data_IF_922216162616
#
_entry.id   IF_922216162616
#
_cell.length_a   1.000
_cell.length_b   1.000
_cell.length_c   1.000
_cell.angle_alpha   90.00
_cell.angle_beta   90.00
_cell.angle_gamma   90.00
#
_symmetry.space_group_name_H-M   'P 1'
#
loop_
_entity.id
_entity.type
_entity.pdbx_description
1 polymer ?
#
# COMPACT_ATOMS: atom_id res chain seq x y z
N UNK A 1 -45.32 19.97 2.06
CA UNK A 1 -45.89 18.89 3.34
C UNK A 1 -44.97 18.59 3.55
N UNK A 2 -45.08 18.32 5.33
CA UNK A 2 -44.17 18.45 6.01
C UNK A 2 -43.26 16.80 6.02
N UNK A 3 -41.87 16.80 5.12
CA UNK A 3 -41.10 15.98 4.88
C UNK A 3 -41.07 15.53 6.77
N UNK A 4 -40.94 14.40 6.64
CA UNK A 4 -40.91 13.44 8.53
C UNK A 4 -39.23 13.80 8.96
N UNK A 5 -39.35 13.88 10.35
CA UNK A 5 -38.22 14.28 10.92
C UNK A 5 -36.64 12.93 10.54
N UNK A 6 -37.38 11.75 10.28
CA UNK A 6 -36.23 10.81 10.13
C UNK A 6 -35.64 10.71 8.47
N UNK A 7 -36.99 11.84 7.79
CA UNK A 7 -36.19 11.54 6.14
C UNK A 7 -35.17 12.91 5.91
N UNK A 8 -35.56 13.58 6.90
CA UNK A 8 -34.60 14.92 6.77
C UNK A 8 -33.17 14.62 7.71
N UNK A 9 -33.58 13.92 8.55
CA UNK A 9 -32.17 13.53 8.92
C UNK A 9 -31.27 12.32 8.01
N UNK A 10 -31.96 11.36 7.68
CA UNK A 10 -31.63 10.59 6.65
C UNK A 10 -30.71 11.58 5.42
N UNK A 11 -31.61 11.99 5.14
CA UNK A 11 -30.84 13.24 3.90
C UNK A 11 -29.69 14.17 4.53
N UNK A 12 -29.81 14.89 5.45
CA UNK A 12 -28.53 15.46 6.21
C UNK A 12 -27.38 14.53 6.42
N UNK A 13 -27.43 13.72 6.98
CA UNK A 13 -26.62 12.22 7.47
C UNK A 13 -25.80 11.61 5.80
N UNK A 14 -26.97 11.57 4.89
CA UNK A 14 -26.29 11.15 3.46
C UNK A 14 -25.70 11.93 2.80
N UNK A 15 -25.87 13.43 2.97
CA UNK A 15 -25.46 14.14 2.59
C UNK A 15 -24.00 14.65 3.15
N UNK A 16 -24.38 14.67 4.40
CA UNK A 16 -22.77 14.62 5.49
C UNK A 16 -21.70 13.51 5.17
N UNK A 17 -22.44 12.40 4.77
CA UNK A 17 -21.52 11.43 4.62
C UNK A 17 -20.85 11.29 3.52
N UNK A 18 -21.30 11.62 2.26
CA UNK A 18 -20.56 11.61 0.82
C UNK A 18 -20.09 13.02 0.80
N UNK A 19 -20.22 13.65 1.85
CA UNK A 19 -19.33 15.16 1.54
C UNK A 19 -17.82 14.95 1.72
N UNK A 20 -17.54 14.31 2.73
CA UNK A 20 -16.79 13.98 3.38
C UNK A 20 -15.91 12.65 2.50
N UNK A 21 -16.97 11.59 1.60
CA UNK A 21 -16.16 10.78 0.77
C UNK A 21 -15.68 12.02 -0.63
N UNK A 22 -16.58 12.87 -1.18
CA UNK A 22 -16.12 13.94 -1.87
C UNK A 22 -14.94 14.07 -2.07
N UNK A 23 -14.98 15.30 -0.78
CA UNK A 23 -13.70 16.06 -0.22
C UNK A 23 -12.69 14.66 -0.10
N UNK A 24 -12.74 13.49 0.23
CA UNK A 24 -11.50 12.66 0.55
C UNK A 24 -10.74 11.93 -1.09
N UNK A 25 -11.98 12.39 -1.25
CA UNK A 25 -11.54 11.57 -3.00
C UNK A 25 -10.92 12.82 -4.01
N UNK A 26 -10.84 14.22 -3.46
CA UNK A 26 -9.96 15.09 -3.82
C UNK A 26 -8.84 15.20 -3.55
N UNK A 27 -9.00 15.09 -2.36
CA UNK A 27 -7.53 14.86 -1.58
C UNK A 27 -6.74 13.81 -1.43
N UNK A 28 -7.00 12.53 -2.40
CA UNK A 28 -6.27 11.35 -3.38
C UNK A 28 -5.88 11.57 -4.00
N UNK A 29 -6.75 12.34 -5.24
CA UNK A 29 -6.23 12.82 -6.48
C UNK A 29 -5.05 14.03 -6.19
N UNK A 30 -5.11 15.21 -5.49
CA UNK A 30 -4.13 15.92 -5.03
C UNK A 30 -3.05 15.15 -4.46
N UNK A 31 -2.55 14.37 -3.88
CA UNK A 31 -1.69 13.98 -3.24
C UNK A 31 -1.01 12.66 -4.96
N UNK A 32 -2.13 12.05 -5.36
CA UNK A 32 -1.63 10.81 -6.26
C UNK A 32 -1.19 11.80 -7.49
N UNK A 33 -2.00 13.03 -7.93
CA UNK A 33 -1.20 14.12 -9.01
C UNK A 33 0.35 14.80 -7.99
N UNK A 34 0.10 14.93 -6.85
CA UNK A 34 2.04 15.21 -5.98
C UNK A 34 2.62 14.22 -6.01
N UNK A 35 2.70 12.94 -5.76
CA UNK A 35 3.03 11.67 -6.41
C UNK A 35 3.82 11.66 -7.57
N UNK A 36 2.99 12.03 -8.92
CA UNK A 36 2.88 11.83 -9.87
C UNK A 36 3.97 12.71 -10.68
N UNK A 37 3.74 14.42 -10.79
CA UNK A 37 4.48 15.43 -11.09
C UNK A 37 5.43 15.63 -10.44
N UNK A 38 5.68 15.73 -8.61
CA UNK A 38 6.49 16.57 -8.39
C UNK A 38 8.38 15.01 -8.26
N UNK A 39 8.48 14.15 -9.54
CA UNK A 39 9.54 13.67 -9.87
C UNK A 39 10.62 14.97 -9.88
N UNK A 40 10.86 15.51 -10.14
CA UNK A 40 11.75 16.87 -9.72
C UNK A 40 12.10 17.33 -8.34
N UNK A 41 11.63 17.15 -7.55
CA UNK A 41 11.59 17.50 -5.76
C UNK A 41 11.82 16.62 -5.20
N UNK A 42 11.31 15.07 -5.98
CA UNK A 42 11.22 13.73 -5.39
C UNK A 42 13.00 13.48 -5.66
N UNK A 43 13.75 14.59 -6.42
CA UNK A 43 14.98 14.25 -6.53
C UNK A 43 15.98 14.82 -5.21
N UNK A 44 15.49 16.25 -4.58
CA UNK A 44 15.86 16.36 -3.31
C UNK A 44 15.53 15.62 -2.66
N UNK A 45 14.39 14.61 -2.11
CA UNK A 45 13.83 13.40 -1.18
C UNK A 45 15.21 12.24 -1.93
N UNK A 46 15.27 11.91 -3.22
CA UNK A 46 16.61 10.97 -4.03
C UNK A 46 17.64 11.32 -3.35
N UNK A 47 17.96 12.93 -3.27
CA UNK A 47 19.51 13.17 -2.59
C UNK A 47 19.51 12.85 -1.45
N UNK A 48 18.25 12.96 -0.28
CA UNK A 48 18.43 13.09 0.93
C UNK A 48 18.37 11.70 1.42
N UNK A 49 17.38 10.67 0.58
CA UNK A 49 16.83 9.03 1.04
C UNK A 49 17.59 8.30 -0.23
N UNK A 50 18.96 8.53 -0.98
CA UNK A 50 19.35 7.46 -2.42
C UNK A 50 18.41 6.95 -3.35
N UNK A 51 17.87 7.59 -4.34
CA UNK A 51 17.94 7.25 -5.44
C UNK A 51 17.14 6.44 -6.30
N UNK A 52 15.99 6.94 -6.77
CA UNK A 52 15.36 5.74 -8.13
C UNK A 52 13.94 5.01 -7.61
N UNK A 53 13.04 5.63 -6.81
CA UNK A 53 12.03 4.70 -6.59
C UNK A 53 11.16 5.75 -8.11
N UNK A 54 10.94 5.62 -8.97
CA UNK A 54 10.22 6.28 -9.99
C UNK A 54 9.46 5.11 -10.63
N UNK A 55 9.07 4.26 -10.74
CA UNK A 55 8.55 2.97 -11.59
C UNK A 55 7.61 2.83 -10.28
N UNK A 56 7.75 2.13 -9.27
CA UNK A 56 6.48 1.68 -8.38
C UNK A 56 5.95 2.85 -7.78
N UNK A 57 6.17 4.28 -7.73
CA UNK A 57 5.65 5.14 -7.26
C UNK A 57 4.90 5.50 -8.33
N UNK A 58 5.16 5.39 -9.47
CA UNK A 58 4.04 5.96 -10.27
C UNK A 58 2.89 5.17 -10.93
N UNK A 59 3.09 3.68 -10.86
CA UNK A 59 2.14 2.84 -10.46
C UNK A 59 1.08 3.17 -9.39
N UNK A 60 1.78 3.20 -8.27
CA UNK A 60 1.04 3.38 -6.83
C UNK A 60 0.23 4.59 -6.84
N UNK A 61 0.76 5.81 -7.68
CA UNK A 61 0.62 7.41 -8.15
C UNK A 61 -1.19 7.34 -9.08
N UNK A 62 -0.88 6.29 -10.51
CA UNK A 62 -1.74 6.10 -11.01
C UNK A 62 -3.46 5.19 -10.43
N UNK A 63 -2.82 4.11 -9.20
CA UNK A 63 -3.88 3.56 -8.73
C UNK A 63 -4.51 4.42 -8.02
N UNK A 64 -3.84 5.25 -7.24
CA UNK A 64 -4.06 6.42 -6.08
C UNK A 64 -4.87 7.47 -6.27
N UNK A 65 -4.72 7.73 -7.76
CA UNK A 65 -5.28 9.06 -8.61
C UNK A 65 -6.95 8.01 -9.07
N UNK A 66 -6.79 6.69 -9.23
CA UNK A 66 -7.92 5.81 -10.43
C UNK A 66 -8.78 6.08 -9.21
N UNK A 67 -8.66 5.83 -8.18
CA UNK A 67 -9.26 5.26 -6.66
C UNK A 67 -9.65 6.52 -6.51
N UNK A 68 -9.20 7.91 -6.21
CA UNK A 68 -9.67 9.00 -5.69
C UNK A 68 -10.80 9.26 -6.94
N UNK A 69 -10.45 8.94 -8.34
CA UNK A 69 -11.52 9.75 -8.96
C UNK A 69 -12.61 9.12 -9.15
N UNK A 70 -12.68 7.88 -8.78
CA UNK A 70 -13.74 6.55 -8.49
C UNK A 70 -14.81 7.46 -7.12
N UNK A 71 -14.14 7.71 -6.27
CA UNK A 71 -14.69 7.93 -4.51
C UNK A 71 -15.14 9.43 -4.96
N UNK A 72 -14.71 10.17 -5.65
CA UNK A 72 -15.35 11.78 -6.16
C UNK A 72 -16.79 11.41 -7.16
N UNK A 73 -16.72 10.59 -7.72
CA UNK A 73 -17.77 10.38 -8.72
C UNK A 73 -19.17 9.77 -7.64
N UNK A 74 -18.72 8.50 -6.71
CA UNK A 74 -19.92 7.85 -6.26
C UNK A 74 -20.51 8.97 -4.69
N UNK A 75 -19.25 9.61 -4.06
CA UNK A 75 -19.94 10.97 -3.36
C UNK A 75 -20.54 11.95 -3.54
N UNK A 76 -20.35 12.24 -5.19
CA UNK A 76 -21.26 13.33 -6.43
C UNK A 76 -22.26 12.87 -6.56
N UNK A 77 -22.24 11.47 -6.72
CA UNK A 77 -24.36 10.73 -6.81
C UNK A 77 -24.80 10.73 -5.76
N UNK A 78 -24.12 10.33 -4.37
CA UNK A 78 -24.79 10.23 -3.29
C UNK A 78 -25.51 11.77 -2.94
N UNK A 79 -24.46 13.01 -2.85
CA UNK A 79 -24.66 14.36 -3.19
C UNK A 79 -25.70 14.29 -3.45
N UNK A 80 -25.36 14.32 -5.19
CA UNK A 80 -26.36 15.22 -6.19
C UNK A 80 -27.56 14.38 -5.58
N UNK A 81 -27.85 13.31 -5.73
CA UNK A 81 -29.15 12.74 -5.43
C UNK A 81 -29.58 13.17 -3.98
N UNK A 82 -29.28 12.91 -3.41
CA UNK A 82 -29.95 13.62 -1.83
C UNK A 82 -30.36 15.14 -2.39
N UNK A 83 -29.46 16.02 -2.20
CA UNK A 83 -30.22 17.55 -3.08
C UNK A 83 -31.34 17.42 -3.78
N UNK A 84 -31.07 17.03 -5.25
CA UNK A 84 -31.89 16.94 -5.99
C UNK A 84 -33.08 16.61 -5.52
N UNK A 85 -33.30 15.50 -5.25
CA UNK A 85 -34.27 14.06 -4.85
C UNK A 85 -35.05 13.71 -6.04
N UNK A 86 -33.36 13.25 -7.07
CA UNK A 86 -33.56 12.73 -8.30
C UNK A 86 -33.10 10.93 -7.73
N UNK A 87 -34.92 10.16 -8.43
CA UNK A 87 -34.64 8.74 -7.65
C UNK A 87 -33.39 8.12 -8.68
N UNK A 88 -33.29 8.28 -9.81
CA UNK A 88 -32.34 7.85 -10.82
C UNK A 88 -30.72 7.95 -10.75
N UNK A 89 -30.39 9.06 -10.03
CA UNK A 89 -29.56 9.49 -8.88
C UNK A 89 -28.95 8.08 -7.87
N UNK A 90 -30.12 8.29 -6.84
CA UNK A 90 -30.20 7.53 -5.51
C UNK A 90 -30.28 5.77 -6.23
N UNK A 91 -30.75 5.60 -6.81
CA UNK A 91 -30.39 3.98 -7.45
C UNK A 91 -29.50 3.74 -7.80
N UNK A 92 -28.82 4.94 -8.82
CA UNK A 92 -26.94 4.38 -9.12
C UNK A 92 -26.34 4.27 -8.09
N UNK A 93 -26.55 5.44 -7.09
CA UNK A 93 -25.60 5.27 -6.37
C UNK A 93 -26.19 3.81 -5.71
N UNK A 94 -27.04 3.48 -5.38
CA UNK A 94 -27.07 2.58 -4.02
C UNK A 94 -26.81 1.23 -5.49
N UNK A 95 -27.51 1.07 -6.48
CA UNK A 95 -26.38 -0.18 -7.48
C UNK A 95 -24.92 0.14 -7.45
N UNK A 96 -24.08 1.24 -7.04
CA UNK A 96 -22.63 1.17 -7.37
C UNK A 96 -22.25 0.86 -5.76
N UNK A 97 -22.86 0.95 -4.42
CA UNK A 97 -22.24 0.65 -3.28
C UNK A 97 -23.03 -0.86 -3.02
N UNK A 98 -23.86 -1.14 -3.69
CA UNK A 98 -23.98 -2.45 -3.72
C UNK A 98 -23.06 -3.60 -4.52
N UNK A 99 -22.50 -2.75 -5.61
CA UNK A 99 -21.33 -3.59 -6.54
C UNK A 99 -20.05 -3.35 -6.05
N UNK A 100 -19.49 -2.47 -4.85
CA UNK A 100 -18.75 -2.45 -4.32
C UNK A 100 -18.64 -3.44 -3.00
N UNK A 101 -19.68 -3.50 -2.32
CA UNK A 101 -19.96 -4.37 -0.70
C UNK A 101 -20.07 -5.94 -1.18
N UNK A 102 -20.19 -6.19 -2.50
CA UNK A 102 -20.56 -7.35 -3.30
C UNK A 102 -18.67 -7.70 -4.04
N UNK A 103 -18.35 -7.11 -4.76
CA UNK A 103 -16.53 -7.19 -5.05
C UNK A 103 -15.93 -7.34 -3.56
N UNK A 104 -16.32 -6.51 -2.41
CA UNK A 104 -15.51 -6.37 -1.04
C UNK A 104 -16.01 -8.01 -0.62
N UNK A 105 -17.06 -8.61 -0.69
CA UNK A 105 -17.22 -10.06 0.11
C UNK A 105 -16.30 -11.13 -0.82
N UNK A 106 -16.41 -10.89 -2.32
CA UNK A 106 -15.82 -11.73 -3.01
C UNK A 106 -13.96 -11.54 -2.61
N UNK A 107 -13.77 -10.32 -2.52
CA UNK A 107 -12.07 -10.22 -2.58
C UNK A 107 -11.66 -11.23 -1.30
N UNK A 108 -12.57 -10.93 0.06
CA UNK A 108 -12.65 -10.75 1.32
C UNK A 108 -12.56 -12.78 1.24
N UNK A 109 -13.18 -13.36 0.71
CA UNK A 109 -13.44 -14.66 0.47
C UNK A 109 -12.41 -15.38 -0.42
N UNK A 110 -11.87 -14.56 -1.27
CA UNK A 110 -10.62 -15.30 -2.14
C UNK A 110 -9.37 -15.40 -1.33
N UNK A 111 -9.48 -13.78 -0.60
CA UNK A 111 -7.84 -13.88 0.03
C UNK A 111 -7.98 -14.97 1.30
N UNK A 112 -9.05 -15.32 1.33
CA UNK A 112 -8.87 -16.47 2.42
C UNK A 112 -8.52 -17.96 1.68
N UNK A 113 -8.74 -17.89 0.56
CA UNK A 113 -8.38 -18.95 0.29
C UNK A 113 -7.30 -18.97 -0.40
N UNK A 114 -7.16 -18.35 -1.25
CA UNK A 114 -5.87 -18.17 -1.56
C UNK A 114 -4.80 -17.96 -0.87
N UNK A 115 -5.04 -17.45 0.42
CA UNK A 115 -3.68 -17.09 1.43
C UNK A 115 -2.60 -17.73 0.92
N UNK A 116 -2.35 -18.88 1.29
CA UNK A 116 -1.35 -19.77 0.78
C UNK A 116 -0.82 -19.55 -0.23
N UNK A 117 -1.52 -19.94 -1.16
CA UNK A 117 -0.34 -19.07 -3.17
C UNK A 117 -0.30 -17.93 -3.16
N UNK A 118 -0.42 -16.88 -2.58
CA UNK A 118 -0.13 -16.00 -2.42
C UNK A 118 0.73 -15.18 -1.65
N UNK A 119 1.01 -15.67 -0.47
CA UNK A 119 2.20 -15.82 0.47
C UNK A 119 3.33 -16.29 -0.39
N UNK A 120 3.32 -17.53 -1.06
CA UNK A 120 4.38 -18.60 -1.47
C UNK A 120 4.60 -17.61 -2.95
N UNK A 121 3.76 -16.64 -3.97
CA UNK A 121 3.87 -16.53 -5.05
C UNK A 121 4.53 -14.77 -4.77
N UNK A 122 4.01 -14.26 -3.71
CA UNK A 122 5.05 -13.37 -3.20
C UNK A 122 6.32 -13.53 -2.86
N UNK A 123 6.57 -14.42 -1.88
CA UNK A 123 7.78 -14.81 -1.25
C UNK A 123 9.10 -15.16 -2.59
N UNK A 124 8.09 -16.18 -3.82
CA UNK A 124 8.79 -16.88 -4.50
C UNK A 124 9.30 -15.40 -5.91
N UNK A 125 8.46 -14.49 -6.19
CA UNK A 125 8.61 -13.18 -6.58
C UNK A 125 9.98 -12.31 -6.38
N UNK A 126 9.64 -11.77 -4.70
CA UNK A 126 10.81 -11.59 -3.94
C UNK A 126 12.12 -11.89 -4.11
N UNK A 127 12.22 -13.25 -4.08
CA UNK A 127 13.63 -14.23 -4.62
C UNK A 127 13.86 -13.58 -6.05
N UNK A 128 13.10 -14.12 -6.89
CA UNK A 128 13.47 -13.66 -8.25
C UNK A 128 13.74 -12.51 -8.30
N UNK A 129 13.38 -10.98 -7.73
CA UNK A 129 13.47 -9.74 -7.84
C UNK A 129 15.05 -9.74 -7.33
N UNK A 130 15.34 -10.08 -6.00
CA UNK A 130 16.39 -10.20 -5.61
C UNK A 130 17.61 -10.37 -6.32
N UNK A 131 17.48 -11.91 -7.13
CA UNK A 131 18.29 -12.52 -7.58
C UNK A 131 18.91 -11.87 -8.86
N UNK A 132 17.74 -11.04 -9.66
CA UNK A 132 17.88 -10.68 -11.05
C UNK A 132 17.97 -9.08 -11.27
N UNK A 133 17.51 -9.14 -9.90
CA UNK A 133 17.31 -6.94 -10.37
C UNK A 133 17.76 -5.91 -9.29
N UNK A 134 18.34 -6.88 -8.57
CA UNK A 134 19.13 -5.80 -6.99
C UNK A 134 20.35 -5.48 -7.83
N UNK A 135 20.79 -4.47 -7.54
CA UNK A 135 21.72 -4.12 -7.69
C UNK A 135 22.08 -3.58 -9.65
N UNK A 136 20.84 -3.46 -10.03
CA UNK A 136 21.30 -3.04 -11.73
C UNK A 136 20.70 -1.66 -11.93
N UNK A 137 21.41 -1.18 -12.87
CA UNK A 137 21.26 0.30 -13.34
C UNK A 137 20.09 0.90 -13.74
N UNK A 138 19.10 0.16 -13.95
CA UNK A 138 18.23 0.77 -14.80
C UNK A 138 17.04 1.42 -13.61
N UNK A 139 16.06 2.19 -13.86
CA UNK A 139 15.12 3.01 -13.01
C UNK A 139 14.47 1.73 -12.42
N UNK A 140 14.12 0.78 -13.21
CA UNK A 140 13.40 -0.02 -12.37
C UNK A 140 14.08 -1.21 -11.47
N UNK A 141 15.08 -1.31 -11.70
CA UNK A 141 16.09 -2.38 -11.01
C UNK A 141 16.37 -1.37 -9.56
N UNK A 142 16.81 -0.21 -9.81
CA UNK A 142 17.00 1.03 -8.58
C UNK A 142 15.68 0.65 -7.34
N UNK A 143 14.62 0.46 -8.11
CA UNK A 143 13.32 0.59 -7.47
C UNK A 143 13.22 -0.67 -6.18
N UNK A 144 13.40 -1.90 -6.99
CA UNK A 144 14.16 -2.86 -6.27
C UNK A 144 14.91 -3.00 -5.35
N UNK A 145 16.38 -2.45 -5.25
CA UNK A 145 17.51 -2.17 -4.93
C UNK A 145 16.72 -1.79 -3.70
N UNK A 146 16.23 -0.56 -3.71
CA UNK A 146 15.90 0.54 -2.52
C UNK A 146 15.19 -0.11 -1.69
N UNK A 147 14.00 -0.69 -2.60
CA UNK A 147 13.31 -1.27 -1.62
C UNK A 147 13.27 -2.12 -0.48
N UNK A 148 14.56 -3.43 -1.28
CA UNK A 148 15.44 -4.54 -0.10
C UNK A 148 15.90 -4.05 0.84
N UNK A 149 16.69 -2.42 0.37
CA UNK A 149 17.62 -2.24 1.30
C UNK A 149 16.85 -1.30 2.32
N UNK A 150 15.52 -0.72 2.48
CA UNK A 150 14.79 -0.04 3.09
C UNK A 150 14.04 -1.03 4.24
N UNK A 151 13.63 -1.88 3.24
CA UNK A 151 13.31 -3.27 4.25
C UNK A 151 14.26 -3.69 5.12
N UNK A 152 15.70 -4.23 4.69
CA UNK A 152 16.55 -4.48 5.20
C UNK A 152 16.83 -3.84 6.89
N UNK A 153 17.25 -2.25 6.64
CA UNK A 153 17.49 -1.32 7.89
C UNK A 153 16.41 -1.30 8.68
N UNK A 154 14.97 -1.52 8.20
CA UNK A 154 13.32 -1.17 8.94
C UNK A 154 13.44 -2.46 9.85
N UNK A 155 12.88 -3.38 9.13
CA UNK A 155 13.01 -4.47 9.72
C UNK A 155 14.01 -5.53 9.96
N UNK A 156 14.89 -4.78 10.22
CA UNK A 156 16.20 -5.87 10.88
C UNK A 156 17.05 -7.67 10.32
N UNK A 157 16.53 -7.30 8.99
CA UNK A 157 16.18 -8.51 8.37
C UNK A 157 17.65 -8.51 7.01
N UNK A 158 17.57 -9.85 6.61
CA UNK A 158 18.86 -9.82 5.01
C UNK A 158 18.39 -10.89 4.10
N UNK A 159 18.24 -10.41 3.11
CA UNK A 159 17.59 -11.21 1.84
C UNK A 159 15.95 -11.61 2.26
N UNK A 160 15.44 -12.52 1.60
CA UNK A 160 14.21 -12.77 1.40
C UNK A 160 14.22 -13.60 2.66
N UNK A 161 14.77 -14.65 2.39
CA UNK A 161 14.72 -16.48 3.55
C UNK A 161 16.20 -15.96 4.51
N UNK A 162 17.01 -15.45 3.69
CA UNK A 162 18.21 -15.02 4.75
C UNK A 162 19.43 -14.28 3.88
N UNK A 163 20.24 -13.99 4.66
CA UNK A 163 21.37 -13.63 3.79
C UNK A 163 22.53 -14.39 2.66
N UNK A 164 22.19 -15.51 2.89
CA UNK A 164 22.64 -16.32 1.59
C UNK A 164 22.07 -16.38 0.82
N UNK A 165 20.94 -15.63 0.22
CA UNK A 165 19.93 -15.22 -0.91
C UNK A 165 20.75 -14.36 -2.35
N UNK A 166 21.82 -13.45 -1.08
CA UNK A 166 22.73 -12.77 -2.17
C UNK A 166 23.96 -13.36 -3.07
N UNK A 167 24.21 -14.50 -2.66
CA UNK A 167 25.42 -15.42 -2.94
C UNK A 167 24.75 -16.16 -4.11
N UNK A 168 23.65 -16.31 -4.37
CA UNK A 168 22.74 -16.60 -6.12
C UNK A 168 22.01 -15.34 -6.89
N UNK A 169 22.53 -14.02 -6.42
CA UNK A 169 22.11 -12.72 -7.21
C UNK A 169 23.44 -12.69 -8.49
N UNK A 170 22.85 -11.81 -9.31
CA UNK A 170 23.36 -11.22 -10.15
C UNK A 170 23.79 -9.76 -10.03
N UNK A 171 23.97 -9.52 -8.62
CA UNK A 171 25.11 -8.61 -7.94
C UNK A 171 25.57 -8.96 -7.05
N UNK A 172 26.10 -9.91 -6.75
CA UNK A 172 27.31 -10.65 -6.14
C UNK A 172 28.44 -10.85 -7.25
N UNK A 173 27.61 -11.57 -8.32
CA UNK A 173 28.05 -12.01 -9.39
C UNK A 173 29.08 -10.70 -10.20
N UNK A 174 28.10 -9.60 -10.17
CA UNK A 174 29.14 -8.86 -11.01
C UNK A 174 29.77 -7.82 -10.29
N UNK A 175 29.81 -8.10 -9.20
CA UNK A 175 30.99 -7.75 -8.18
C UNK A 175 32.36 -7.09 -8.20
N UNK A 176 33.46 -6.43 -8.56
CA UNK A 176 34.79 -6.11 -8.27
C UNK A 176 35.60 -6.81 -7.75
N UNK A 177 36.39 -7.94 -7.97
CA UNK A 177 36.93 -8.91 -7.19
C UNK A 177 37.43 -8.37 -5.37
N UNK A 178 37.82 -7.39 -5.96
CA UNK A 178 38.39 -6.81 -4.38
C UNK A 178 37.46 -6.31 -3.10
N UNK A 179 36.20 -6.08 -3.68
CA UNK A 179 34.92 -5.94 -2.75
C UNK A 179 35.01 -6.95 -1.87
N UNK A 180 34.80 -7.97 -2.60
CA UNK A 180 34.37 -9.13 -1.11
C UNK A 180 33.33 -9.05 -0.78
N UNK A 181 32.01 -8.11 -0.98
CA UNK A 181 30.75 -8.17 -0.16
C UNK A 181 29.92 -9.52 -0.04
N UNK A 182 29.61 -10.17 1.27
CA UNK A 182 28.36 -11.11 1.02
C UNK A 182 27.28 -10.77 0.82
N UNK A 183 27.00 -9.56 1.50
CA UNK A 183 25.59 -8.62 1.64
C UNK A 183 25.64 -7.25 1.39
N UNK A 184 25.03 -6.62 1.14
CA UNK A 184 24.46 -5.13 0.98
C UNK A 184 24.55 -4.50 2.31
N UNK A 185 25.31 -3.61 2.57
CA UNK A 185 25.65 -2.42 3.78
C UNK A 185 23.85 -2.58 4.65
N UNK A 186 22.94 -2.39 4.39
CA UNK A 186 21.55 -2.67 4.59
C UNK A 186 21.46 -3.67 5.57
N UNK A 187 21.93 -4.88 5.47
CA UNK A 187 22.01 -6.16 5.99
C UNK A 187 22.81 -5.95 7.19
N UNK A 188 23.56 -5.17 7.42
CA UNK A 188 24.61 -5.08 8.41
C UNK A 188 24.16 -4.45 9.81
N UNK A 189 24.28 -4.89 11.17
CA UNK A 189 24.06 -3.99 12.22
C UNK A 189 24.55 -2.82 12.29
N UNK A 190 24.25 -1.44 12.62
CA UNK A 190 24.93 -0.35 12.66
C UNK A 190 24.02 0.31 14.28
N UNK A 191 24.94 1.10 14.23
CA UNK A 191 24.38 2.15 15.90
C UNK A 191 23.26 3.37 15.39
N UNK A 192 22.10 3.92 15.82
CA UNK A 192 21.26 4.79 14.47
C UNK A 192 21.77 5.99 14.31
N UNK A 193 22.35 6.65 13.14
CA UNK A 193 22.22 7.83 12.83
C UNK A 193 21.36 7.86 11.58
N UNK A 194 21.30 6.86 10.54
CA UNK A 194 20.33 7.09 9.39
C UNK A 194 19.93 6.27 8.21
N UNK A 195 18.98 6.14 7.95
CA UNK A 195 18.61 5.27 6.34
C UNK A 195 20.68 5.25 5.56
N UNK A 196 20.73 6.78 5.38
CA UNK A 196 21.77 7.21 4.33
C UNK A 196 23.10 7.19 4.86
N UNK A 197 23.24 7.39 5.81
CA UNK A 197 24.43 6.80 6.58
C UNK A 197 24.67 5.75 7.09
N UNK A 198 24.28 4.14 6.59
CA UNK A 198 24.71 3.64 7.57
C UNK A 198 26.16 2.85 8.00
N UNK A 199 26.58 3.46 9.21
CA UNK A 199 27.46 2.64 9.51
C UNK A 199 27.84 1.60 10.15
N UNK A 200 27.74 0.47 9.58
CA UNK A 200 28.48 -1.02 10.34
C UNK A 200 29.11 -0.84 11.31
N UNK A 201 28.20 -1.33 12.64
CA UNK A 201 29.34 -1.50 13.47
C UNK A 201 30.85 -2.44 13.38
N UNK A 202 30.70 -3.00 12.48
CA UNK A 202 32.00 -3.65 12.11
C UNK A 202 31.57 -4.26 10.78
N UNK A 203 32.42 -3.51 9.95
CA UNK A 203 31.83 -3.87 8.29
C UNK A 203 32.98 -5.04 7.74
N UNK A 204 33.76 -5.36 8.45
CA UNK A 204 34.59 -6.25 8.12
C UNK A 204 33.83 -7.78 8.82
N UNK A 205 33.63 -7.76 9.76
CA UNK A 205 32.89 -9.15 10.56
C UNK A 205 31.34 -9.36 9.52
N UNK A 206 30.82 -7.61 9.19
CA UNK A 206 29.24 -7.91 8.77
C UNK A 206 29.60 -8.91 7.28
N UNK A 207 31.25 -8.56 6.76
CA UNK A 207 30.92 -9.21 5.58
C UNK A 207 31.75 -10.57 5.51
N UNK A 208 31.90 -11.21 6.24
CA UNK A 208 32.57 -12.34 6.57
C UNK A 208 31.68 -13.47 5.71
N UNK A 209 32.36 -14.51 5.35
CA UNK A 209 31.57 -15.64 4.83
C UNK A 209 31.40 -16.61 5.98
N UNK A 210 31.67 -16.18 7.03
CA UNK A 210 31.98 -17.10 8.19
C UNK A 210 30.78 -16.84 9.25
N UNK A 211 29.81 -17.77 9.44
CA UNK A 211 28.66 -18.01 10.27
C UNK A 211 28.84 -16.98 11.52
N UNK A 212 29.92 -18.16 12.33
CA UNK A 212 30.37 -17.23 13.54
C UNK A 212 30.99 -16.29 14.23
N UNK A 213 31.59 -15.35 12.50
CA UNK A 213 32.24 -14.08 12.56
C UNK A 213 31.52 -13.37 12.81
N UNK A 214 30.25 -13.78 11.29
CA UNK A 214 29.33 -12.62 11.19
C UNK A 214 27.77 -12.17 12.11
N UNK A 215 27.95 -13.84 12.98
CA UNK A 215 26.39 -13.75 14.03
C UNK A 215 26.93 -12.56 14.66
N UNK A 216 25.91 -11.54 14.89
CA UNK A 216 25.88 -10.38 15.96
C UNK A 216 26.39 -8.86 15.11
N UNK A 217 26.62 -8.93 13.86
CA UNK A 217 27.12 -8.16 13.33
C UNK A 217 26.14 -7.95 11.73
N UNK A 218 25.81 -8.75 10.96
CA UNK A 218 24.37 -8.96 9.69
C UNK A 218 23.43 -9.38 10.53
N UNK A 219 21.95 -8.80 10.06
CA UNK A 219 21.02 -9.69 9.87
C UNK A 219 20.77 -10.87 9.69
N UNK A 220 20.66 -11.81 10.69
CA UNK A 220 20.04 -13.39 10.27
C UNK A 220 19.03 -13.88 9.66
N UNK A 221 17.62 -13.03 10.09
CA UNK A 221 16.27 -13.18 9.38
C UNK A 221 16.27 -12.89 8.46
N UNK A 222 15.77 -13.73 7.47
CA UNK A 222 14.97 -13.52 6.04
C UNK A 222 13.79 -12.34 6.29
N UNK A 223 13.72 -11.38 5.31
CA UNK A 223 12.91 -10.15 5.46
C UNK A 223 11.70 -10.63 4.68
N UNK A 224 11.07 -11.48 4.26
CA UNK A 224 9.40 -12.23 3.79
C UNK A 224 9.17 -12.53 5.45
N UNK A 225 9.51 -13.01 6.00
CA UNK A 225 8.98 -13.21 7.34
C UNK A 225 9.02 -12.34 8.34
N UNK A 226 10.00 -11.25 8.39
CA UNK A 226 10.05 -10.10 9.36
C UNK A 226 8.76 -9.18 8.82
N UNK A 227 8.10 -8.91 7.75
CA UNK A 227 7.35 -8.05 7.00
C UNK A 227 6.32 -8.85 7.11
N UNK A 228 6.02 -9.89 6.57
CA UNK A 228 5.00 -11.14 7.19
C UNK A 228 4.30 -11.11 8.95
N UNK A 229 5.32 -11.28 9.50
CA UNK A 229 4.96 -10.63 10.89
C UNK A 229 4.76 -9.91 11.44
N UNK A 230 5.07 -8.36 10.76
CA UNK A 230 4.84 -7.33 10.65
C UNK A 230 3.23 -6.62 10.37
N UNK A 231 3.30 -7.40 9.32
CA UNK A 231 2.06 -7.25 8.55
C UNK A 231 0.70 -7.92 9.65
N UNK A 232 1.11 -9.35 9.68
CA UNK A 232 0.47 -10.02 10.89
C UNK A 232 -0.18 -9.95 12.10
N UNK A 233 0.86 -8.90 12.87
CA UNK A 233 0.25 -7.86 13.81
C UNK A 233 -0.30 -7.16 13.62
N UNK A 234 -0.66 -6.08 12.15
CA UNK A 234 -1.59 -5.09 11.88
C UNK A 234 -3.19 -5.92 11.64
N UNK A 235 -3.08 -7.40 11.13
CA UNK A 235 -4.26 -7.84 10.79
C UNK A 235 -5.21 -7.38 11.70
N UNK A 236 -5.51 -7.57 12.73
CA UNK A 236 -6.57 -6.77 13.46
C UNK A 236 -7.46 -5.16 12.71
N UNK A 237 -6.40 -4.87 12.94
CA UNK A 237 -6.83 -3.25 12.25
C UNK A 237 -6.99 -3.35 10.55
N UNK A 238 -6.54 -4.32 9.92
CA UNK A 238 -6.93 -4.37 8.15
C UNK A 238 -8.52 -5.23 8.10
N UNK A 239 -8.38 -6.50 9.00
CA UNK A 239 -10.21 -6.84 9.15
C UNK A 239 -11.06 -5.43 9.69
N UNK A 240 -10.73 -4.98 10.64
CA UNK A 240 -11.30 -3.67 11.33
C UNK A 240 -11.73 -2.58 10.32
N UNK A 241 -10.76 -2.33 9.24
CA UNK A 241 -10.88 -1.62 8.34
C UNK A 241 -11.79 -1.67 7.30
N UNK A 242 -11.85 -2.92 6.77
CA UNK A 242 -12.44 -4.09 5.47
C UNK A 242 -14.07 -3.94 6.79
N UNK A 243 -14.24 -4.19 7.98
CA UNK A 243 -15.41 -4.54 8.42
C UNK A 243 -16.44 -3.36 8.57
N UNK A 244 -15.69 -1.93 9.15
CA UNK A 244 -15.36 -0.82 9.06
C UNK A 244 -16.54 -0.22 7.78
N UNK A 245 -15.61 -0.17 6.52
CA UNK A 245 -15.83 -0.07 4.95
C UNK A 245 -17.42 -0.81 4.94
N UNK A 246 -17.64 -1.90 5.07
CA UNK A 246 -18.85 -2.55 4.63
C UNK A 246 -20.02 -2.17 5.71
N UNK A 247 -19.60 -1.38 7.14
CA UNK A 247 -20.77 -1.46 7.65
C UNK A 247 -21.52 0.02 7.02
N UNK A 248 -20.80 1.34 6.58
CA UNK A 248 -20.83 2.57 6.00
C UNK A 248 -21.54 2.45 4.74
N UNK A 249 -21.01 1.35 4.35
CA UNK A 249 -21.90 0.82 2.72
C UNK A 249 -23.36 0.52 2.77
N UNK A 250 -23.41 -0.49 3.75
CA UNK A 250 -24.77 -0.61 4.38
C UNK A 250 -25.60 0.83 4.78
N UNK A 251 -24.79 1.56 5.76
CA UNK A 251 -25.83 2.57 6.21
C UNK A 251 -26.04 3.69 5.02
N UNK A 252 -24.67 3.66 3.78
CA UNK A 252 -25.37 4.75 2.30
C UNK A 252 -26.72 3.97 2.08
N UNK A 253 -26.56 2.87 1.50
CA UNK A 253 -27.65 1.83 0.98
C UNK A 253 -29.02 2.18 2.12
N UNK A 254 -29.11 2.12 3.31
CA UNK A 254 -30.53 2.12 3.96
C UNK A 254 -30.60 3.57 3.66
N UNK A 255 -30.03 4.74 3.87
CA UNK A 255 -30.16 5.70 3.80
C UNK A 255 -30.89 6.38 2.27
N UNK A 256 -29.87 5.44 1.26
CA UNK A 256 -30.42 5.59 0.02
C UNK A 256 -32.00 5.36 -0.31
N UNK A 257 -32.04 3.86 0.26
CA UNK A 257 -33.70 3.68 -0.07
C UNK A 257 -34.05 4.35 1.03
N UNK A 258 -34.64 5.07 2.16
CA UNK A 258 -35.67 5.69 3.38
C UNK A 258 -35.82 6.75 1.78
N UNK A 259 -34.43 7.20 1.45
CA UNK A 259 -34.92 8.86 0.43
C UNK A 259 -35.22 8.03 -0.26
N UNK A 260 -35.10 7.44 -1.37
CA UNK A 260 -35.74 7.08 -2.37
C UNK A 260 -37.72 7.23 -2.28
N UNK A 261 -37.61 6.38 -1.04
CA UNK A 261 -39.01 5.89 -0.62
C UNK A 261 -39.85 7.22 -0.28
N UNK A 262 -39.35 8.14 0.24
CA UNK A 262 -40.21 8.92 0.66
C UNK A 262 -40.57 9.87 -0.57
N UNK A 263 -39.86 10.18 -1.34
CA UNK A 263 -39.90 11.08 -2.98
C UNK A 263 -40.69 10.18 -3.52
N UNK A 264 -41.16 8.57 -3.03
CA UNK A 264 -42.20 7.62 -3.81
C UNK A 264 -43.52 9.02 -3.48
N UNK A 265 -43.66 9.17 -2.17
CA UNK A 265 -44.76 9.52 -1.68
C UNK A 265 -45.10 10.92 -1.52
N UNK A 266 -44.12 11.91 -2.20
CA UNK A 266 -43.95 13.22 -2.72
C UNK A 266 -45.23 13.52 -4.50
N UNK A 267 -44.97 12.37 -5.26
CA UNK A 267 -45.28 12.47 -6.32
C UNK A 267 -46.79 12.03 -6.12
#
# INVERSE_FOLDING_TARGET
MAIGIGAKLARLLLLAFNSIFWLSGIGLIIVGVWLFVDQSKAMVFAIVEGGGTLPMIKIGAWAVIGIGCFVVLVGFLGCCGAMQENRCMLVTYFAVILLILLAELVTGILMVIYKNQLEQSLQENMQMNLQTNYGGGTEGQRAVTNGFDFAQYTFRCCGVKGSVDYNASSWSANQPADARLQVPLSCCRAERISFDNIQPDNREKCMSGDEMVWTGFRYGNGCYDQVKTYIGSANGILIGVGVGIAALELLGMIFAICLCRNIDYDI
#
